data_IF_169015177034
#
_entry.id   IF_169015177034
#
_cell.length_a   1.000
_cell.length_b   1.000
_cell.length_c   1.000
_cell.angle_alpha   90.00
_cell.angle_beta   90.00
_cell.angle_gamma   90.00
#
_symmetry.space_group_name_H-M   'P 1'
#
loop_
_entity.id
_entity.type
_entity.pdbx_description
1 polymer ?
#
# COMPACT_ATOMS: atom_id res chain seq x y z
N UNK A 1 -77.12 4.55 3.46
CA UNK A 1 -77.63 5.48 2.22
C UNK A 1 -76.35 6.02 1.49
N UNK A 2 -75.90 6.38 0.75
CA UNK A 2 -75.52 6.80 -0.55
C UNK A 2 -74.26 6.84 -0.53
N UNK A 3 -73.96 6.64 -2.03
CA UNK A 3 -72.75 6.58 -2.74
C UNK A 3 -71.89 8.03 -2.78
N UNK A 4 -70.54 7.50 -3.30
CA UNK A 4 -70.01 8.67 -4.78
C UNK A 4 -68.58 8.65 -4.20
N UNK A 5 -67.50 7.44 -4.95
CA UNK A 5 -66.86 7.90 -6.56
C UNK A 5 -65.85 8.59 -6.50
N UNK A 6 -64.52 8.39 -6.76
CA UNK A 6 -63.71 8.80 -8.09
C UNK A 6 -63.26 9.65 -7.86
N UNK A 7 -61.50 10.38 -8.05
CA UNK A 7 -60.75 10.24 -9.20
C UNK A 7 -59.71 11.07 -8.21
N UNK A 8 -58.56 10.46 -9.59
CA UNK A 8 -57.65 11.30 -10.75
C UNK A 8 -56.78 12.01 -9.01
N UNK A 9 -55.32 11.77 -8.81
CA UNK A 9 -54.41 11.57 -9.79
C UNK A 9 -53.60 12.85 -9.28
N UNK A 10 -52.43 13.27 -9.20
CA UNK A 10 -51.12 14.01 -9.28
C UNK A 10 -49.65 13.47 -8.79
N UNK A 11 -49.03 13.01 -9.80
CA UNK A 11 -47.98 13.19 -9.89
C UNK A 11 -47.19 14.34 -9.35
N UNK A 12 -46.63 14.76 -7.91
CA UNK A 12 -45.75 15.87 -7.75
C UNK A 12 -44.48 15.33 -7.58
N UNK A 13 -43.68 15.36 -8.30
CA UNK A 13 -41.65 15.25 -8.46
C UNK A 13 -41.55 16.63 -8.35
N UNK A 14 -41.18 16.73 -6.62
CA UNK A 14 -40.46 18.51 -6.26
C UNK A 14 -39.23 17.88 -5.72
N UNK A 15 -38.14 18.72 -6.41
CA UNK A 15 -36.63 18.34 -6.38
C UNK A 15 -36.26 19.52 -4.90
N UNK A 16 -35.78 19.32 -4.21
CA UNK A 16 -35.14 20.55 -3.36
C UNK A 16 -33.46 19.93 -3.52
N UNK A 17 -32.74 20.58 -4.24
CA UNK A 17 -31.45 20.15 -3.99
C UNK A 17 -30.99 21.82 -3.33
N UNK A 18 -30.83 21.32 -1.83
CA UNK A 18 -30.48 22.36 -0.77
C UNK A 18 -28.40 22.68 -1.06
N UNK A 19 -28.65 23.29 -2.04
CA UNK A 19 -27.15 24.73 -2.09
C UNK A 19 -26.88 24.68 -0.81
N UNK A 20 -25.41 24.36 -0.04
CA UNK A 20 -24.79 25.39 0.76
C UNK A 20 -22.84 25.43 0.26
N UNK A 21 -23.08 25.82 -0.86
CA UNK A 21 -21.51 26.61 -1.15
C UNK A 21 -21.89 28.28 -0.20
N UNK A 22 -21.15 27.76 0.40
CA UNK A 22 -20.75 29.21 1.65
C UNK A 22 -19.19 29.45 0.58
N UNK A 23 -19.07 31.05 0.05
CA UNK A 23 -19.01 31.24 -0.99
C UNK A 23 -16.87 31.67 -0.27
N UNK A 24 -16.15 30.91 -0.73
CA UNK A 24 -14.39 31.25 -0.99
C UNK A 24 -14.05 31.63 -2.37
N UNK A 25 -14.17 32.84 -2.70
CA UNK A 25 -13.81 33.39 -4.06
C UNK A 25 -12.28 33.45 -4.26
N UNK A 26 -12.12 32.79 -5.69
CA UNK A 26 -10.87 33.11 -6.30
C UNK A 26 -10.66 32.35 -7.69
N UNK A 27 -11.19 32.41 -8.68
CA UNK A 27 -10.09 32.25 -10.04
C UNK A 27 -10.37 30.83 -10.76
N UNK A 28 -11.49 30.95 -11.73
CA UNK A 28 -10.46 30.29 -13.23
C UNK A 28 -9.84 29.28 -13.22
N UNK A 29 -11.19 27.88 -13.89
CA UNK A 29 -10.36 27.77 -15.41
C UNK A 29 -9.93 26.51 -15.05
N UNK A 30 -10.52 25.03 -16.08
CA UNK A 30 -10.19 24.02 -16.33
C UNK A 30 -11.10 22.82 -15.96
N UNK A 31 -12.06 22.22 -17.01
CA UNK A 31 -12.45 21.43 -17.08
C UNK A 31 -11.40 20.28 -17.98
N UNK A 32 -10.85 19.50 -17.11
CA UNK A 32 -9.68 17.94 -17.93
C UNK A 32 -9.56 16.74 -16.75
N UNK A 33 -9.57 16.25 -17.19
CA UNK A 33 -8.48 14.86 -16.98
C UNK A 33 -8.85 13.98 -15.91
N UNK A 34 -8.86 12.70 -16.05
CA UNK A 34 -8.61 11.40 -15.18
C UNK A 34 -7.92 11.97 -13.34
N UNK A 35 -8.71 11.58 -12.51
CA UNK A 35 -7.95 11.05 -11.23
C UNK A 35 -7.49 10.07 -11.30
N UNK A 36 -6.25 9.96 -11.67
CA UNK A 36 -5.03 9.39 -11.50
C UNK A 36 -5.24 8.90 -10.08
N UNK A 37 -5.14 7.55 -9.60
CA UNK A 37 -4.89 7.31 -8.46
C UNK A 37 -3.54 8.06 -7.72
N UNK A 38 -3.44 9.16 -7.44
CA UNK A 38 -2.61 9.51 -6.80
C UNK A 38 -2.81 9.32 -5.08
N UNK A 39 -1.64 8.66 -5.12
CA UNK A 39 -1.31 7.99 -3.46
C UNK A 39 -0.65 9.44 -2.99
N UNK A 40 -1.89 9.65 -1.94
CA UNK A 40 -1.82 11.43 -1.37
C UNK A 40 -3.13 10.46 0.04
N UNK A 41 -2.93 9.63 0.52
CA UNK A 41 -3.93 8.65 0.94
C UNK A 41 -3.68 8.95 2.82
N UNK A 42 -4.66 9.98 2.81
CA UNK A 42 -4.10 9.87 4.85
C UNK A 42 -4.93 8.91 4.90
N UNK A 43 -4.75 8.62 6.26
CA UNK A 43 -4.98 7.19 7.20
C UNK A 43 -6.21 6.70 6.74
N UNK A 44 -7.60 7.20 6.61
CA UNK A 44 -8.56 6.73 6.58
C UNK A 44 -9.29 5.40 5.44
N UNK A 45 -8.27 5.66 4.10
CA UNK A 45 -8.90 4.44 3.56
C UNK A 45 -7.33 3.30 3.59
N UNK A 46 -6.84 2.85 4.15
CA UNK A 46 -6.11 2.28 4.36
C UNK A 46 -6.47 0.88 4.63
N UNK A 47 -7.57 0.52 5.49
CA UNK A 47 -8.11 -0.91 5.56
C UNK A 47 -8.75 -1.65 4.41
N UNK A 48 -9.46 -0.24 3.86
CA UNK A 48 -10.22 -0.92 2.66
C UNK A 48 -9.86 -1.17 1.43
N UNK A 49 -8.48 -0.49 1.17
CA UNK A 49 -7.80 -0.68 0.28
C UNK A 49 -7.18 -1.89 0.52
N UNK A 50 -7.05 -2.02 1.12
CA UNK A 50 -5.95 -3.44 1.94
C UNK A 50 -6.59 -4.89 1.90
N UNK A 51 -7.88 -4.32 2.08
CA UNK A 51 -8.94 -5.59 2.47
C UNK A 51 -9.69 -5.93 0.90
N UNK A 52 -9.72 -5.15 -0.18
CA UNK A 52 -9.77 -5.22 -1.35
C UNK A 52 -8.82 -6.00 -1.94
N UNK A 53 -7.35 -5.94 -1.87
CA UNK A 53 -6.23 -6.32 -1.97
C UNK A 53 -6.12 -7.96 -1.58
N UNK A 54 -6.99 -8.16 -0.19
CA UNK A 54 -6.42 -9.70 0.21
C UNK A 54 -7.50 -10.15 -0.11
N UNK A 55 -8.19 -9.51 -0.61
CA UNK A 55 -10.06 -10.73 -1.35
C UNK A 55 -9.54 -10.92 -2.03
N UNK A 56 -8.23 -10.95 -3.12
CA UNK A 56 -8.11 -11.39 -4.27
C UNK A 56 -7.15 -12.82 -4.32
N UNK A 57 -7.63 -13.55 -4.82
CA UNK A 57 -7.02 -14.79 -5.04
C UNK A 57 -5.59 -14.79 -5.17
N UNK A 58 -4.39 -15.74 -4.53
CA UNK A 58 -3.00 -15.66 -5.03
C UNK A 58 -3.05 -15.90 -6.32
N UNK A 59 -1.62 -15.45 -6.88
CA UNK A 59 -1.53 -15.32 -8.38
C UNK A 59 -0.62 -16.78 -9.03
N UNK A 60 -1.13 -17.41 -9.80
CA UNK A 60 -1.28 -18.56 -10.62
C UNK A 60 -0.44 -18.68 -11.74
N UNK A 61 -0.44 -17.11 -12.28
CA UNK A 61 0.12 -16.95 -13.51
C UNK A 61 1.17 -15.03 -13.62
N UNK A 62 2.22 -15.60 -12.73
CA UNK A 62 3.24 -14.15 -12.71
C UNK A 62 4.20 -14.25 -13.99
N UNK A 63 3.93 -13.06 -14.35
CA UNK A 63 4.96 -12.85 -15.19
C UNK A 63 6.09 -13.12 -15.21
N UNK A 64 7.13 -13.52 -16.20
CA UNK A 64 8.28 -13.95 -16.47
C UNK A 64 9.36 -13.02 -17.12
N UNK A 65 8.62 -11.83 -18.17
CA UNK A 65 9.46 -10.80 -18.37
C UNK A 65 8.64 -9.61 -18.25
N UNK A 66 9.26 -8.77 -18.62
CA UNK A 66 8.85 -7.04 -19.01
C UNK A 66 8.96 -6.25 -17.33
N UNK A 67 8.06 -5.81 -17.21
CA UNK A 67 8.30 -4.74 -15.84
C UNK A 67 6.95 -4.16 -15.93
N UNK A 68 6.64 -3.94 -14.20
CA UNK A 68 5.42 -3.38 -13.42
C UNK A 68 5.87 -2.26 -12.57
N UNK A 69 5.14 -1.29 -12.73
CA UNK A 69 4.81 -0.50 -11.33
C UNK A 69 3.89 -0.60 -10.89
N UNK A 70 4.22 -0.30 -9.04
CA UNK A 70 3.70 -0.83 -7.82
C UNK A 70 3.41 0.39 -7.29
N UNK A 71 2.33 0.67 -6.78
CA UNK A 71 1.78 2.09 -5.95
C UNK A 71 0.54 1.63 -4.48
N UNK A 72 0.69 1.98 -3.55
CA UNK A 72 0.25 1.49 -2.00
C UNK A 72 0.82 1.92 -1.06
N UNK A 73 0.53 1.48 -0.01
CA UNK A 73 1.05 1.97 1.13
C UNK A 73 1.07 0.94 2.14
N UNK A 74 1.87 1.37 2.96
CA UNK A 74 2.48 0.58 4.75
C UNK A 74 2.12 1.05 5.92
N UNK A 75 1.40 0.60 6.77
CA UNK A 75 0.83 1.53 8.30
C UNK A 75 1.45 0.26 9.18
N UNK A 76 2.00 1.24 9.76
CA UNK A 76 2.88 0.03 11.09
C UNK A 76 2.23 0.88 12.04
N UNK A 77 2.03 0.15 13.33
CA UNK A 77 1.30 0.40 14.77
C UNK A 77 2.86 0.77 15.72
N UNK A 78 2.89 1.90 15.89
CA UNK A 78 4.60 2.42 16.54
C UNK A 78 4.86 2.25 18.14
N UNK A 79 5.84 1.31 18.26
CA UNK A 79 5.61 0.95 19.63
C UNK A 79 7.06 2.00 20.36
N UNK A 80 7.46 1.45 21.38
CA UNK A 80 8.45 1.92 21.90
C UNK A 80 8.56 1.12 23.04
N UNK A 81 10.01 0.97 23.44
CA UNK A 81 10.54 0.04 24.12
C UNK A 81 9.27 0.17 25.54
N UNK A 82 9.25 1.39 25.77
CA UNK A 82 8.71 1.31 27.28
C UNK A 82 7.22 0.72 27.34
N UNK A 83 6.75 0.23 26.08
CA UNK A 83 5.07 -0.51 25.88
C UNK A 83 4.33 0.78 25.40
N UNK A 84 4.69 2.20 25.69
CA UNK A 84 3.59 3.01 24.82
C UNK A 84 3.82 3.23 23.65
N UNK A 85 2.14 3.34 22.65
CA UNK A 85 1.84 3.68 21.42
C UNK A 85 1.75 5.01 20.78
N UNK A 86 2.67 5.38 20.72
CA UNK A 86 2.33 6.82 19.89
C UNK A 86 1.59 7.09 18.62
N UNK A 87 1.19 5.93 18.07
CA UNK A 87 0.09 5.97 17.04
C UNK A 87 0.15 4.72 16.09
N UNK A 88 0.22 5.19 14.96
CA UNK A 88 0.36 4.41 13.53
C UNK A 88 0.93 5.11 12.54
N UNK A 89 1.77 5.27 12.41
CA UNK A 89 2.40 5.36 11.03
C UNK A 89 2.37 4.82 9.84
N UNK A 90 1.54 5.51 8.50
CA UNK A 90 1.14 4.98 7.32
C UNK A 90 2.15 6.35 6.22
N UNK A 91 2.50 5.27 5.15
CA UNK A 91 3.28 5.67 4.39
C UNK A 91 3.09 5.41 2.91
N UNK A 92 2.78 6.13 1.85
CA UNK A 92 2.70 5.71 0.37
C UNK A 92 4.15 5.04 -0.16
N UNK A 93 3.66 3.79 -0.59
CA UNK A 93 5.17 2.61 -1.58
C UNK A 93 4.66 3.32 -3.06
N UNK A 94 6.03 3.51 -3.08
CA UNK A 94 5.90 2.75 -4.67
C UNK A 94 7.60 1.97 -5.27
N UNK A 95 6.97 1.31 -6.30
CA UNK A 95 7.97 0.16 -6.34
C UNK A 95 7.87 -0.30 -7.69
N UNK A 96 9.33 -0.64 -8.39
CA UNK A 96 9.30 -0.62 -9.74
C UNK A 96 9.88 -2.33 -9.72
N UNK A 97 9.20 -3.28 -10.38
CA UNK A 97 9.75 -5.02 -10.66
C UNK A 97 10.04 -4.96 -11.69
N UNK A 98 11.46 -5.16 -12.49
CA UNK A 98 11.46 -6.15 -13.78
C UNK A 98 11.65 -7.28 -13.36
N UNK A 99 10.49 -7.57 -14.22
CA UNK A 99 10.49 -9.75 -14.14
C UNK A 99 11.26 -10.57 -14.99
N UNK A 100 12.99 -10.17 -15.06
CA UNK A 100 13.69 -10.41 -15.48
C UNK A 100 14.77 -11.79 -14.33
N UNK A 101 14.49 -12.79 -14.64
CA UNK A 101 15.03 -13.83 -14.35
C UNK A 101 16.86 -13.25 -14.27
N UNK A 102 17.24 -13.39 -12.83
CA UNK A 102 18.80 -13.30 -12.29
C UNK A 102 19.88 -14.34 -13.45
N UNK A 103 20.44 -14.13 -13.61
CA UNK A 103 21.72 -14.82 -15.02
C UNK A 103 21.65 -16.46 -14.21
N UNK A 104 21.63 -16.32 -12.95
CA UNK A 104 21.90 -17.68 -12.27
C UNK A 104 21.10 -18.33 -11.56
N UNK A 105 19.76 -17.74 -11.52
CA UNK A 105 18.58 -18.12 -11.12
C UNK A 105 17.13 -17.62 -11.68
N UNK A 106 16.32 -18.64 -12.48
CA UNK A 106 15.38 -18.36 -13.13
C UNK A 106 14.23 -17.66 -12.46
N UNK A 107 14.52 -18.36 -10.78
CA UNK A 107 13.18 -17.64 -9.94
C UNK A 107 13.43 -16.50 -8.93
N UNK A 108 14.36 -16.04 -9.11
CA UNK A 108 14.87 -14.90 -8.54
C UNK A 108 14.79 -13.78 -9.37
N UNK A 109 14.00 -12.47 -9.07
CA UNK A 109 14.19 -11.09 -9.51
C UNK A 109 15.52 -10.64 -8.30
N UNK A 110 16.26 -11.16 -7.76
CA UNK A 110 16.76 -9.61 -7.29
C UNK A 110 17.74 -8.86 -8.25
N UNK A 111 17.85 -7.38 -7.18
CA UNK A 111 18.14 -6.39 -8.10
C UNK A 111 17.64 -5.97 -9.13
N UNK A 112 16.22 -6.89 -9.46
CA UNK A 112 15.22 -5.80 -10.14
C UNK A 112 14.00 -5.15 -9.58
N UNK A 113 14.32 -4.87 -8.46
CA UNK A 113 13.10 -4.25 -7.26
C UNK A 113 13.98 -2.62 -7.21
N UNK A 114 13.43 -1.66 -7.16
CA UNK A 114 13.36 -0.50 -7.07
C UNK A 114 12.15 0.12 -6.60
N UNK A 115 12.58 1.62 -5.82
CA UNK A 115 11.18 1.79 -5.71
C UNK A 115 11.32 3.01 -4.32
N UNK A 116 10.42 4.04 -3.78
CA UNK A 116 10.91 4.78 -2.74
C UNK A 116 9.27 4.63 -1.90
N UNK A 117 9.47 4.97 -0.48
CA UNK A 117 8.43 5.11 0.32
C UNK A 117 8.66 6.94 0.94
N UNK A 118 7.03 7.35 1.13
CA UNK A 118 7.00 8.66 1.32
C UNK A 118 5.97 8.92 1.84
N UNK A 119 5.77 10.32 1.83
CA UNK A 119 4.18 11.38 2.71
C UNK A 119 3.60 10.61 3.82
N UNK A 120 4.89 10.15 5.08
CA UNK A 120 4.49 9.50 5.96
C UNK A 120 3.45 10.45 6.91
N UNK A 121 2.40 9.87 7.47
CA UNK A 121 1.42 10.43 8.30
C UNK A 121 1.45 9.57 9.74
N UNK A 122 1.60 9.78 11.13
CA UNK A 122 1.36 9.35 11.95
C UNK A 122 -0.03 10.10 12.60
N UNK A 123 -0.68 8.81 12.85
CA UNK A 123 -2.44 8.88 13.30
C UNK A 123 -1.61 8.94 15.07
N UNK A 124 -2.35 9.83 15.56
CA UNK A 124 -1.45 10.18 17.17
C UNK A 124 -3.65 10.79 17.49
N UNK A 125 -4.26 9.28 17.86
CA UNK A 125 -5.44 9.22 18.18
C UNK A 125 -7.13 9.91 17.54
N UNK A 126 -6.24 10.03 16.50
CA UNK A 126 -7.31 10.62 15.41
C UNK A 126 -7.04 11.87 14.89
N UNK A 127 -5.97 11.83 14.58
CA UNK A 127 -5.12 13.01 14.34
C UNK A 127 -3.95 13.11 13.78
N UNK A 128 -4.39 13.39 11.95
CA UNK A 128 -3.28 13.36 11.68
C UNK A 128 -1.96 14.18 11.05
N UNK A 129 -0.92 13.91 11.49
CA UNK A 129 0.58 14.72 11.79
C UNK A 129 1.19 14.26 10.43
N UNK A 130 2.09 15.36 10.13
CA UNK A 130 3.07 14.65 8.87
C UNK A 130 4.31 14.37 9.58
N UNK A 131 5.00 13.37 8.84
CA UNK A 131 5.94 12.82 9.49
C UNK A 131 7.15 12.93 8.00
N UNK A 132 7.87 14.21 7.81
CA UNK A 132 8.96 14.38 6.71
C UNK A 132 10.04 13.02 6.94
N UNK A 133 9.97 12.91 5.73
CA UNK A 133 11.42 12.21 5.20
C UNK A 133 10.80 11.44 3.92
N UNK A 134 12.24 10.85 3.68
CA UNK A 134 11.52 9.47 2.62
C UNK A 134 12.38 8.37 2.74
N UNK A 135 12.02 7.28 2.35
CA UNK A 135 12.92 5.97 2.06
C UNK A 135 13.21 5.29 0.93
N UNK A 136 14.60 4.51 0.45
CA UNK A 136 14.43 4.48 -0.94
C UNK A 136 14.76 2.42 -0.52
N UNK A 137 13.91 2.02 -1.92
CA UNK A 137 14.42 0.40 -1.72
C UNK A 137 15.70 -0.18 -2.25
N UNK A 138 16.49 -1.26 -1.19
CA UNK A 138 17.55 -1.68 -1.61
C UNK A 138 18.58 -1.00 -0.72
N UNK A 139 19.27 -1.09 0.60
CA UNK A 139 19.74 -0.24 1.39
C UNK A 139 20.96 -1.55 1.45
N UNK A 140 22.36 -0.73 1.16
CA UNK A 140 23.63 -1.37 1.88
C UNK A 140 23.56 -2.77 1.19
N UNK A 141 23.70 -3.50 2.04
CA UNK A 141 23.46 -5.33 2.02
C UNK A 141 22.15 -5.95 1.71
N UNK A 142 21.28 -5.20 2.02
CA UNK A 142 19.75 -5.36 2.08
C UNK A 142 19.05 -5.27 0.91
N UNK A 143 18.91 -6.35 -0.10
CA UNK A 143 18.99 -6.29 -1.39
C UNK A 143 17.13 -6.70 -1.53
N UNK A 144 16.19 -5.32 -2.36
CA UNK A 144 15.07 -5.72 -2.53
C UNK A 144 14.32 -7.44 -3.47
N UNK A 145 13.88 -7.89 -3.61
CA UNK A 145 13.95 -9.40 -4.15
C UNK A 145 12.19 -9.51 -4.54
N UNK A 146 11.91 -9.81 -5.40
CA UNK A 146 10.93 -9.97 -6.15
C UNK A 146 11.40 -12.02 -6.23
N UNK A 147 10.31 -12.86 -6.08
CA UNK A 147 10.73 -14.00 -6.49
C UNK A 147 9.23 -14.84 -7.13
N UNK A 148 9.50 -15.55 -8.22
CA UNK A 148 8.26 -16.78 -8.00
C UNK A 148 8.96 -18.19 -8.69
N UNK A 149 7.74 -19.20 -8.47
CA UNK A 149 7.87 -20.62 -8.10
C UNK A 149 6.61 -21.03 -9.31
N UNK A 150 7.36 -21.89 -10.13
CA UNK A 150 6.64 -22.12 -11.16
C UNK A 150 6.38 -23.91 -10.69
N UNK A 151 5.21 -24.62 -10.65
CA UNK A 151 4.75 -25.92 -10.51
C UNK A 151 4.41 -25.97 -11.64
N UNK A 152 4.56 -27.62 -11.92
CA UNK A 152 3.74 -28.59 -13.02
C UNK A 152 2.53 -29.54 -12.77
N UNK A 153 1.90 -29.80 -12.70
CA UNK A 153 1.03 -30.77 -12.13
C UNK A 153 1.01 -31.63 -13.23
N UNK A 154 0.87 -33.13 -13.35
CA UNK A 154 0.90 -33.75 -14.63
C UNK A 154 0.27 -35.06 -13.97
N UNK A 155 -0.36 -35.29 -14.64
CA UNK A 155 -1.31 -36.81 -14.81
C UNK A 155 -2.97 -36.40 -14.25
N UNK A 156 -3.12 -35.24 -14.35
CA UNK A 156 -4.71 -34.90 -13.57
C UNK A 156 -5.58 -35.52 -14.38
N UNK A 157 -6.48 -36.32 -14.71
CA UNK A 157 -7.72 -36.80 -14.89
C UNK A 157 -8.26 -35.47 -15.63
N UNK A 158 -8.76 -35.88 -17.15
CA UNK A 158 -9.44 -34.91 -18.06
C UNK A 158 -8.83 -33.50 -18.39
N UNK A 159 -8.10 -33.38 -17.44
CA UNK A 159 -7.71 -31.61 -17.38
C UNK A 159 -6.10 -31.66 -18.36
N UNK A 160 -5.35 -32.91 -17.84
CA UNK A 160 -4.05 -33.38 -18.58
C UNK A 160 -3.14 -32.39 -17.47
N UNK A 161 -1.84 -31.46 -18.42
CA UNK A 161 -1.01 -30.66 -16.99
C UNK A 161 -1.44 -29.43 -16.88
N UNK A 162 -1.24 -29.32 -15.93
CA UNK A 162 -1.28 -27.48 -15.16
C UNK A 162 -0.21 -27.12 -14.56
N UNK A 163 -0.06 -26.37 -15.21
CA UNK A 163 1.65 -25.03 -14.70
C UNK A 163 1.00 -23.89 -14.07
N UNK A 164 1.61 -23.47 -12.98
CA UNK A 164 1.14 -22.77 -12.07
C UNK A 164 2.35 -21.83 -11.84
N UNK A 165 2.63 -20.48 -11.88
CA UNK A 165 3.78 -19.91 -11.48
C UNK A 165 3.06 -18.75 -10.06
N UNK A 166 3.24 -19.16 -9.20
CA UNK A 166 3.32 -18.19 -7.83
C UNK A 166 4.16 -16.84 -7.35
N UNK A 167 4.18 -16.05 -6.67
CA UNK A 167 4.59 -14.84 -6.79
C UNK A 167 4.65 -14.40 -4.96
N UNK A 168 6.13 -13.78 -4.73
CA UNK A 168 6.35 -13.68 -3.20
C UNK A 168 7.19 -12.09 -3.21
N UNK A 169 7.37 -11.63 -2.50
CA UNK A 169 7.98 -10.26 -2.19
C UNK A 169 8.66 -9.94 -0.44
N UNK A 170 10.19 -9.51 -0.89
CA UNK A 170 10.41 -8.83 0.22
C UNK A 170 11.48 -7.53 0.12
N UNK A 171 10.51 -6.42 0.52
CA UNK A 171 11.43 -5.06 0.28
C UNK A 171 11.67 -4.28 1.11
N UNK A 172 13.18 -3.99 1.53
CA UNK A 172 13.82 -2.99 2.68
C UNK A 172 13.95 -1.59 2.21
N UNK A 173 12.84 -0.94 2.55
CA UNK A 173 13.49 0.52 2.88
C UNK A 173 14.26 1.10 3.38
N UNK A 174 14.89 2.08 3.24
CA UNK A 174 15.98 2.65 4.43
C UNK A 174 16.16 4.29 3.76
N UNK A 175 16.31 4.97 4.98
CA UNK A 175 16.43 6.49 4.95
C UNK A 175 16.49 7.59 6.46
N UNK A 176 15.94 8.19 6.20
CA UNK A 176 15.60 9.43 7.87
C UNK A 176 14.45 9.37 7.49
N UNK A 177 13.99 9.43 8.71
CA UNK A 177 12.41 9.98 8.95
C UNK A 177 12.77 11.13 10.21
N UNK A 178 12.26 12.01 10.52
CA UNK A 178 11.76 13.34 11.30
C UNK A 178 10.85 12.79 12.64
N UNK A 179 11.03 11.26 13.61
CA UNK A 179 10.08 10.79 14.41
C UNK A 179 9.72 11.85 15.48
N UNK A 180 10.33 12.99 15.63
CA UNK A 180 9.74 14.00 17.04
C UNK A 180 8.58 13.97 17.23
N UNK A 181 7.43 13.94 16.58
CA UNK A 181 5.97 13.54 16.67
C UNK A 181 5.41 12.50 17.39
N UNK A 182 6.23 11.67 17.06
CA UNK A 182 6.18 10.12 17.38
C UNK A 182 6.77 9.70 18.98
N UNK A 183 7.69 11.03 19.68
CA UNK A 183 8.68 11.52 20.06
C UNK A 183 10.05 9.85 20.45
N UNK A 184 10.55 9.68 18.85
CA UNK A 184 11.96 9.99 18.64
C UNK A 184 12.44 11.32 18.60
N UNK A 185 13.73 10.97 17.81
CA UNK A 185 14.59 11.85 17.25
C UNK A 185 14.38 12.32 15.68
N UNK A 186 14.65 13.90 15.68
CA UNK A 186 14.94 14.32 14.02
C UNK A 186 16.09 13.80 13.14
N UNK A 187 15.39 13.41 12.07
CA UNK A 187 16.47 12.62 10.97
C UNK A 187 16.91 11.08 11.95
N UNK A 188 15.79 10.50 12.34
CA UNK A 188 16.28 8.89 12.96
C UNK A 188 16.25 7.99 11.95
N UNK A 189 17.67 7.20 12.03
CA UNK A 189 17.67 6.28 10.54
C UNK A 189 16.19 5.39 10.98
N UNK A 190 15.59 5.00 9.93
CA UNK A 190 14.80 4.16 9.76
C UNK A 190 14.95 2.75 8.47
N UNK A 191 14.61 2.06 9.10
CA UNK A 191 14.42 0.32 8.29
C UNK A 191 13.06 0.09 8.09
N UNK A 192 12.04 0.57 7.06
CA UNK A 192 10.86 -0.45 6.74
C UNK A 192 11.01 -2.07 5.99
N UNK A 193 10.67 -2.45 6.52
CA UNK A 193 10.73 -3.75 5.73
C UNK A 193 9.28 -4.82 5.44
N UNK A 194 9.20 -4.96 4.08
CA UNK A 194 7.89 -5.48 3.33
C UNK A 194 7.95 -6.53 3.03
N UNK A 195 7.03 -7.74 3.43
CA UNK A 195 7.32 -8.90 3.45
C UNK A 195 5.77 -9.51 2.51
N UNK A 196 5.94 -9.93 1.42
CA UNK A 196 4.39 -10.20 0.85
C UNK A 196 4.12 -11.45 -0.30
N UNK A 197 2.91 -11.40 -0.73
CA UNK A 197 2.46 -12.28 -1.88
C UNK A 197 1.83 -11.47 -3.06
N UNK A 198 2.22 -12.22 -4.21
CA UNK A 198 1.64 -11.13 -5.33
C UNK A 198 -0.08 -12.33 -5.47
N UNK A 199 -1.06 -11.41 -5.35
CA UNK A 199 -2.51 -12.05 -5.89
C UNK A 199 -2.38 -11.49 -6.95
N UNK A 200 -4.34 -12.30 -7.39
CA UNK A 200 -4.94 -11.36 -8.60
C UNK A 200 -3.38 -12.06 -9.97
N UNK A 201 -4.73 -11.82 -11.38
CA UNK A 201 -4.07 -12.67 -12.55
C UNK A 201 -2.78 -11.88 -12.87
N UNK A 202 -2.07 -11.87 -13.33
CA UNK A 202 -0.35 -11.77 -13.54
C UNK A 202 0.33 -10.62 -12.34
N UNK A 203 -0.13 -11.34 -11.31
CA UNK A 203 0.21 -10.25 -10.18
C UNK A 203 -0.21 -8.87 -9.88
N UNK A 204 -1.55 -8.79 -10.05
CA UNK A 204 -1.99 -7.27 -9.88
C UNK A 204 -1.99 -6.60 -8.63
N UNK A 205 -1.97 -7.51 -7.75
CA UNK A 205 -1.48 -6.57 -6.25
C UNK A 205 -0.69 -7.77 -5.78
N UNK A 206 0.02 -7.31 -4.31
CA UNK A 206 0.85 -8.06 -3.41
C UNK A 206 0.15 -6.94 -2.19
N UNK A 207 0.41 -7.92 -1.25
CA UNK A 207 -0.03 -7.63 0.60
C UNK A 207 0.75 -8.55 1.33
N UNK A 208 0.74 -8.28 2.34
CA UNK A 208 1.73 -8.67 3.29
C UNK A 208 1.92 -7.96 4.72
N UNK A 209 3.19 -8.67 5.54
CA UNK A 209 3.23 -7.33 6.73
C UNK A 209 4.49 -6.57 6.49
N UNK A 210 3.87 -5.81 7.02
CA UNK A 210 5.05 -4.71 7.21
C UNK A 210 5.51 -4.58 8.89
N UNK A 211 7.04 -4.09 8.31
CA UNK A 211 7.31 -3.84 10.04
C UNK A 211 8.40 -2.85 9.99
N UNK A 212 8.63 -1.35 10.91
CA UNK A 212 9.54 -0.27 10.94
C UNK A 212 10.53 -0.90 12.03
N UNK A 213 11.79 -0.41 11.96
CA UNK A 213 12.94 -0.34 12.90
C UNK A 213 13.40 0.85 12.84
N UNK A 214 13.30 1.57 14.05
CA UNK A 214 14.01 3.30 14.33
C UNK A 214 15.28 3.15 15.18
N UNK A 215 16.28 3.92 14.86
CA UNK A 215 17.34 4.54 15.66
C UNK A 215 17.73 6.12 15.11
N UNK A 216 18.06 6.24 16.91
CA UNK A 216 18.52 7.89 16.80
C UNK A 216 19.91 7.67 16.14
N UNK A 217 19.77 9.28 15.42
CA UNK A 217 20.95 9.70 14.51
C UNK A 217 22.25 8.96 14.89
N UNK A 218 22.86 8.48 14.27
CA UNK A 218 24.45 8.04 14.72
C UNK A 218 24.37 7.27 16.47
N UNK A 219 23.25 6.54 16.50
CA UNK A 219 23.29 5.61 18.02
C UNK A 219 22.66 4.15 17.00
N UNK A 220 23.11 3.53 16.04
CA UNK A 220 23.13 2.07 16.09
C UNK A 220 22.63 0.63 16.58
N UNK A 221 22.87 1.08 17.77
CA UNK A 221 22.23 -0.43 19.16
C UNK A 221 21.61 -0.60 19.54
N UNK A 222 21.06 0.95 19.48
CA UNK A 222 19.53 1.10 20.98
C UNK A 222 18.26 1.57 19.74
N UNK A 223 17.23 0.97 19.22
CA UNK A 223 16.45 1.11 18.86
C UNK A 223 15.28 2.00 19.27
N UNK A 224 15.19 3.32 19.04
CA UNK A 224 13.94 4.35 19.78
C UNK A 224 12.27 3.65 19.55
N UNK A 225 12.30 3.14 18.71
CA UNK A 225 10.62 2.17 18.40
C UNK A 225 11.58 0.93 18.15
N UNK A 226 10.82 0.09 18.82
CA UNK A 226 10.87 -1.87 18.65
C UNK A 226 9.65 -2.24 18.31
N UNK A 227 10.02 -2.46 16.79
CA UNK A 227 8.52 -2.82 15.78
C UNK A 227 7.58 -2.79 16.15
N UNK A 228 7.01 -2.25 15.03
CA UNK A 228 5.67 -1.79 14.58
C UNK A 228 4.96 -2.77 13.68
N UNK A 229 4.22 -4.00 14.18
CA UNK A 229 4.21 -4.87 13.44
C UNK A 229 2.63 -4.13 12.64
N UNK A 230 2.76 -4.60 11.57
CA UNK A 230 1.26 -3.83 10.55
C UNK A 230 1.73 -4.49 9.16
N UNK A 231 0.98 -3.60 8.27
CA UNK A 231 0.70 -4.61 6.77
C UNK A 231 0.95 -3.65 6.13
N UNK A 232 0.95 -4.00 5.14
CA UNK A 232 1.49 -2.81 3.08
C UNK A 232 0.19 -3.86 2.38
N UNK A 233 -0.17 -2.68 1.02
CA UNK A 233 -0.52 -3.55 0.24
C UNK A 233 -0.09 -2.69 -1.34
N UNK A 234 -0.14 -2.99 -2.37
CA UNK A 234 0.18 -2.86 -3.44
C UNK A 234 -0.45 -3.09 -4.70
N UNK A 235 -0.98 -2.14 -5.24
CA UNK A 235 -1.65 -2.09 -6.70
C UNK A 235 -0.79 -2.20 -8.42
N UNK A 236 -0.68 -2.87 -9.34
CA UNK A 236 -0.06 -2.62 -9.73
C UNK A 236 -0.48 -1.49 -11.31
N UNK A 237 -0.38 -0.79 -11.60
CA UNK A 237 -0.53 0.79 -12.57
C UNK A 237 -0.59 0.25 -13.59
#
# INVERSE_FOLDING_TARGET
MTYTRLARGAVAVAAVLSLSACLGSGGGGGAGAGAGAGAGGGTANFAAALSEVQGRIPTSDMPTSGSATYAGQAQVDLRKSDGSMPGKLTGDLKLEVAFKPANSDPDTFADNVTGTAGNFVLDKDGTDVAIPGTLTAGIGSLTAVATSTEQTLTGIPVVGSVTTRTGAMSVYYGGELDMTEAGGSANSDVLLSTGGSFVGAGGTGVHGAASLLTHAPGSPTTPEFTSGEGYFWLNRQ
#
